data_IF_361534644448
#
_entry.id   IF_361534644448
#
_cell.length_a   1.000
_cell.length_b   1.000
_cell.length_c   1.000
_cell.angle_alpha   90.00
_cell.angle_beta   90.00
_cell.angle_gamma   90.00
#
_symmetry.space_group_name_H-M   'P 1'
#
loop_
_entity.id
_entity.type
_entity.pdbx_description
1 polymer ?
#
# COMPACT_ATOMS: atom_id res chain seq x y z
N UNK A 1 -15.39 -52.19 30.39
CA UNK A 1 -14.22 -51.64 29.10
C UNK A 1 -14.74 -50.91 27.91
N UNK A 2 -16.09 -50.94 27.67
CA UNK A 2 -16.50 -49.88 26.58
C UNK A 2 -16.54 -48.26 26.56
N UNK A 3 -16.84 -47.71 27.90
CA UNK A 3 -16.61 -46.37 28.62
C UNK A 3 -14.68 -45.31 28.34
N UNK A 4 -14.28 -46.03 28.15
CA UNK A 4 -12.75 -46.09 28.34
C UNK A 4 -12.10 -46.34 27.14
N UNK A 5 -12.64 -46.73 26.05
CA UNK A 5 -12.28 -47.28 24.84
C UNK A 5 -12.97 -45.32 24.12
N UNK A 6 -14.09 -45.28 24.34
CA UNK A 6 -14.80 -44.03 23.78
C UNK A 6 -13.99 -42.91 24.13
N UNK A 7 -13.74 -43.25 25.67
CA UNK A 7 -12.79 -41.56 25.71
C UNK A 7 -11.58 -41.56 25.27
N UNK A 8 -10.86 -42.95 25.01
CA UNK A 8 -9.25 -42.68 24.12
C UNK A 8 -9.73 -42.22 22.65
N UNK A 9 -10.85 -42.91 22.25
CA UNK A 9 -11.07 -42.41 20.91
C UNK A 9 -11.59 -40.85 20.60
N UNK A 10 -12.43 -40.14 22.02
CA UNK A 10 -12.79 -38.85 21.41
C UNK A 10 -11.16 -38.39 21.85
N UNK A 11 -10.04 -38.47 22.65
CA UNK A 11 -8.76 -38.08 23.01
C UNK A 11 -8.10 -38.10 21.71
N UNK A 12 -8.17 -39.13 21.06
CA UNK A 12 -6.93 -38.71 19.68
C UNK A 12 -7.64 -38.61 19.01
N UNK A 13 -9.02 -37.64 18.56
CA UNK A 13 -9.89 -37.37 17.20
C UNK A 13 -9.48 -35.47 18.28
N UNK A 14 -9.47 -35.73 19.18
CA UNK A 14 -9.22 -33.95 19.99
C UNK A 14 -7.69 -33.76 19.74
N UNK A 15 -6.80 -34.62 20.10
CA UNK A 15 -5.33 -34.66 19.22
C UNK A 15 -5.09 -34.83 18.44
N UNK A 16 -5.73 -34.98 17.06
CA UNK A 16 -5.89 -35.56 15.73
C UNK A 16 -6.21 -33.55 15.14
N UNK A 17 -7.19 -32.90 15.88
CA UNK A 17 -7.75 -31.74 15.30
C UNK A 17 -7.08 -30.46 15.86
N UNK A 18 -5.79 -31.01 16.75
CA UNK A 18 -4.65 -29.78 16.38
C UNK A 18 -3.69 -29.70 15.16
N UNK A 19 -4.37 -29.32 14.01
CA UNK A 19 -4.01 -28.97 12.79
C UNK A 19 -2.61 -28.01 13.24
N UNK A 20 -1.21 -28.31 14.06
CA UNK A 20 -0.30 -27.71 13.98
C UNK A 20 -0.02 -26.36 13.02
N UNK A 21 -0.84 -25.61 12.97
CA UNK A 21 -0.55 -24.09 11.52
C UNK A 21 1.29 -24.40 11.54
N UNK A 22 1.78 -25.10 10.75
CA UNK A 22 3.04 -24.87 10.94
C UNK A 22 3.29 -24.15 9.89
N UNK A 23 4.04 -22.60 10.48
CA UNK A 23 4.69 -22.23 9.40
C UNK A 23 5.31 -22.38 8.22
N UNK A 24 4.50 -21.68 7.24
CA UNK A 24 5.03 -21.81 5.98
C UNK A 24 6.12 -21.13 5.16
N UNK A 25 7.05 -21.26 4.10
CA UNK A 25 7.91 -20.65 3.51
C UNK A 25 7.17 -19.83 2.41
N UNK A 26 6.79 -18.76 2.27
CA UNK A 26 6.79 -18.37 0.82
C UNK A 26 8.00 -17.60 0.11
N UNK A 27 8.52 -18.41 -0.79
CA UNK A 27 9.27 -18.40 -1.58
C UNK A 27 9.76 -17.87 -3.14
N UNK A 28 9.66 -16.68 -3.08
CA UNK A 28 9.83 -15.60 -4.73
C UNK A 28 10.64 -15.23 -5.48
N UNK A 29 10.99 -16.00 -6.38
CA UNK A 29 12.26 -15.32 -7.38
C UNK A 29 11.44 -14.05 -8.17
N UNK A 30 12.58 -13.17 -8.03
CA UNK A 30 11.90 -12.04 -8.57
C UNK A 30 13.13 -11.26 -9.55
N UNK A 31 13.25 -11.07 -11.03
CA UNK A 31 13.61 -10.12 -11.75
C UNK A 31 12.96 -8.78 -12.10
N UNK A 32 14.04 -8.19 -11.47
CA UNK A 32 13.02 -6.91 -11.47
C UNK A 32 13.88 -6.13 -12.96
N UNK A 33 12.53 -5.54 -13.54
CA UNK A 33 13.12 -5.42 -15.42
C UNK A 33 12.27 -4.36 -15.74
N UNK A 34 12.04 -3.88 -16.55
CA UNK A 34 11.43 -2.75 -17.57
C UNK A 34 10.78 -3.89 -18.10
N UNK A 35 9.11 -3.25 -18.67
CA UNK A 35 8.13 -3.81 -18.97
C UNK A 35 7.13 -2.96 -19.31
N UNK A 36 7.04 -3.16 -21.06
CA UNK A 36 6.12 -1.69 -21.51
C UNK A 36 4.66 -2.20 -21.36
N UNK A 37 3.77 -1.28 -20.90
CA UNK A 37 2.40 -1.53 -20.45
C UNK A 37 1.61 -0.56 -21.03
N UNK A 38 0.59 -0.82 -21.48
CA UNK A 38 -0.18 -0.35 -22.39
C UNK A 38 -1.62 -0.28 -21.39
N UNK A 39 -1.85 1.61 -21.32
CA UNK A 39 -2.44 2.07 -20.82
C UNK A 39 -3.90 1.63 -21.45
N UNK A 40 -4.97 1.15 -21.37
CA UNK A 40 -6.11 0.69 -21.89
C UNK A 40 -6.44 1.71 -23.16
N UNK A 41 -5.87 1.42 -24.20
CA UNK A 41 -6.49 2.10 -25.19
C UNK A 41 -5.92 3.73 -25.50
N UNK A 42 -5.12 4.39 -24.75
CA UNK A 42 -4.80 5.27 -24.26
C UNK A 42 -3.29 5.88 -25.04
N UNK A 43 -2.10 5.23 -23.97
CA UNK A 43 -1.01 5.05 -24.25
C UNK A 43 -0.01 4.25 -23.86
N UNK A 44 1.13 3.69 -24.03
CA UNK A 44 2.49 2.65 -23.90
C UNK A 44 3.33 3.64 -23.67
N UNK A 45 3.45 2.78 -22.22
CA UNK A 45 4.32 3.76 -21.41
C UNK A 45 5.73 2.10 -20.70
N UNK A 46 6.97 2.77 -20.45
CA UNK A 46 7.54 1.43 -19.70
C UNK A 46 7.43 1.81 -18.37
N UNK A 47 7.29 0.79 -17.59
CA UNK A 47 7.17 0.64 -16.65
C UNK A 47 8.01 -0.21 -16.00
N UNK A 48 8.31 -0.66 -14.39
CA UNK A 48 9.07 -1.39 -13.76
C UNK A 48 8.28 -2.62 -13.12
N UNK A 49 8.36 -3.83 -13.44
CA UNK A 49 7.47 -5.23 -13.46
C UNK A 49 8.38 -6.36 -12.62
N UNK A 50 8.16 -7.28 -12.86
CA UNK A 50 8.62 -8.36 -11.94
C UNK A 50 8.26 -9.24 -12.93
N UNK A 51 9.06 -10.18 -13.46
CA UNK A 51 9.94 -11.40 -13.93
C UNK A 51 8.31 -10.79 -15.49
N UNK A 52 8.84 -10.25 -16.80
CA UNK A 52 8.28 -9.71 -17.54
C UNK A 52 6.92 -9.13 -17.48
N UNK A 53 6.14 -8.95 -16.07
CA UNK A 53 5.00 -8.50 -15.81
C UNK A 53 4.51 -7.34 -15.07
N UNK A 54 4.03 -7.05 -15.50
CA UNK A 54 2.53 -5.43 -14.99
C UNK A 54 1.78 -5.39 -15.28
N UNK A 55 0.87 -5.03 -14.25
CA UNK A 55 1.26 -4.70 -12.92
C UNK A 55 1.27 -5.73 -12.03
N UNK A 56 2.70 -6.00 -10.98
CA UNK A 56 3.32 -7.14 -10.30
C UNK A 56 2.38 -7.65 -9.45
N UNK A 57 1.47 -9.11 -9.59
CA UNK A 57 1.08 -10.12 -8.57
C UNK A 57 0.96 -9.74 -7.26
N UNK A 58 -0.28 -9.23 -6.41
CA UNK A 58 -0.36 -9.45 -4.97
C UNK A 58 0.48 -10.48 -4.14
N UNK A 59 1.38 -10.40 -3.41
CA UNK A 59 1.67 -11.52 -2.08
C UNK A 59 0.82 -11.73 -0.99
N UNK A 60 0.58 -13.16 -0.71
CA UNK A 60 -0.43 -13.60 0.26
C UNK A 60 0.17 -14.33 1.31
N UNK A 61 0.32 -14.11 2.42
CA UNK A 61 0.96 -15.35 3.44
C UNK A 61 0.16 -14.97 4.66
N UNK A 62 0.17 -15.83 5.69
CA UNK A 62 -0.31 -16.18 6.74
C UNK A 62 1.14 -15.01 8.00
N UNK A 63 0.25 -14.88 8.94
CA UNK A 63 1.23 -14.27 9.98
C UNK A 63 1.34 -15.82 10.83
N UNK A 64 3.13 -15.52 10.89
CA UNK A 64 3.82 -17.12 11.23
C UNK A 64 4.76 -17.61 10.18
N UNK A 65 4.45 -17.14 9.38
CA UNK A 65 5.19 -17.35 7.94
C UNK A 65 6.51 -16.78 7.64
N UNK A 66 7.31 -17.24 7.02
CA UNK A 66 8.47 -16.85 6.79
C UNK A 66 8.24 -16.35 5.13
N UNK A 67 8.57 -14.97 5.08
CA UNK A 67 9.09 -14.04 3.59
C UNK A 67 10.43 -14.44 2.80
N UNK A 68 10.83 -15.01 1.76
CA UNK A 68 11.82 -14.97 1.05
C UNK A 68 11.74 -14.62 -0.43
N UNK A 69 12.53 -13.62 -0.55
CA UNK A 69 12.58 -12.65 -1.64
C UNK A 69 13.67 -12.65 -2.47
N UNK A 70 13.91 -13.44 -3.28
CA UNK A 70 15.23 -13.34 -4.59
C UNK A 70 15.34 -12.71 -5.58
N UNK A 71 15.49 -10.97 -4.78
CA UNK A 71 15.32 -10.13 -6.08
C UNK A 71 16.54 -10.34 -6.98
N UNK A 72 16.49 -10.33 -8.57
CA UNK A 72 17.33 -9.93 -9.48
C UNK A 72 17.51 -8.85 -9.64
N UNK A 73 18.56 -7.42 -10.22
CA UNK A 73 18.06 -6.13 -10.61
C UNK A 73 18.49 -6.28 -12.21
N UNK A 74 17.88 -6.83 -12.68
CA UNK A 74 17.76 -6.23 -14.17
C UNK A 74 17.70 -4.90 -14.53
N UNK A 75 17.52 -3.70 -13.99
CA UNK A 75 17.79 -2.63 -14.30
C UNK A 75 18.98 -1.49 -14.70
N UNK A 76 19.02 -0.58 -14.62
CA UNK A 76 20.53 0.09 -15.76
C UNK A 76 20.95 0.63 -14.25
N UNK A 77 19.87 0.57 -13.33
CA UNK A 77 20.27 1.49 -11.47
C UNK A 77 20.20 0.70 -10.77
N UNK A 78 21.05 0.76 -9.81
CA UNK A 78 20.34 0.34 -8.02
C UNK A 78 18.96 0.14 -8.09
N UNK A 79 18.34 -1.34 -7.40
CA UNK A 79 16.61 -1.19 -7.07
C UNK A 79 17.10 -1.86 -5.59
N UNK A 80 16.27 -1.85 -4.87
CA UNK A 80 15.35 -2.27 -3.54
C UNK A 80 14.14 -2.59 -3.22
N UNK A 81 14.08 -3.23 -2.71
CA UNK A 81 12.47 -3.54 -2.14
C UNK A 81 12.12 -3.33 -0.48
N UNK A 82 11.32 -2.46 -0.27
CA UNK A 82 10.65 -2.22 1.09
C UNK A 82 9.56 -3.41 1.44
N UNK A 83 9.71 -3.45 2.08
CA UNK A 83 8.19 -4.18 3.19
C UNK A 83 7.75 -3.27 3.83
N UNK A 84 6.30 -2.28 2.83
CA UNK A 84 5.98 -0.98 3.47
C UNK A 84 4.84 -1.78 5.13
N UNK A 85 5.43 -1.24 6.23
CA UNK A 85 4.70 -1.06 7.37
C UNK A 85 4.93 -2.66 8.69
N UNK A 86 6.08 -3.76 7.76
CA UNK A 86 6.34 -4.66 9.32
C UNK A 86 7.71 -3.79 9.59
N UNK A 87 7.48 -3.87 10.92
CA UNK A 87 8.51 -3.25 12.12
C UNK A 87 9.76 -4.45 11.75
N UNK A 88 10.19 -4.74 10.99
CA UNK A 88 11.77 -5.61 10.95
C UNK A 88 12.59 -5.65 11.91
N UNK A 89 11.87 -6.02 13.02
CA UNK A 89 12.78 -6.11 14.31
C UNK A 89 13.39 -6.85 14.46
N UNK A 90 14.76 -6.65 14.91
CA UNK A 90 15.84 -7.71 14.88
C UNK A 90 16.45 -7.85 13.23
N UNK A 91 15.83 -7.75 12.37
CA UNK A 91 15.84 -7.89 10.75
C UNK A 91 15.85 -6.47 10.17
N UNK A 92 16.80 -5.59 10.76
CA UNK A 92 16.65 -4.14 10.04
C UNK A 92 17.48 -4.26 8.50
N UNK A 93 18.03 -5.10 8.38
CA UNK A 93 19.27 -4.95 7.32
C UNK A 93 18.04 -5.63 5.53
N UNK A 94 16.94 -5.85 6.29
CA UNK A 94 16.21 -6.40 4.91
C UNK A 94 14.87 -5.53 5.19
N UNK A 95 15.18 -4.44 5.78
CA UNK A 95 13.70 -3.35 5.67
C UNK A 95 14.01 -2.88 4.02
N UNK A 96 15.00 -2.71 3.36
CA UNK A 96 14.91 -2.44 1.95
C UNK A 96 14.95 -0.91 1.45
N UNK A 97 15.01 0.17 2.56
CA UNK A 97 15.42 1.21 2.43
C UNK A 97 16.80 1.73 1.90
N UNK A 98 16.88 1.40 0.75
CA UNK A 98 17.77 2.09 -0.02
C UNK A 98 18.72 3.04 0.85
N UNK A 99 20.37 3.18 1.18
CA UNK A 99 21.23 3.75 1.55
C UNK A 99 20.15 4.58 3.21
N UNK A 100 19.73 3.70 3.56
CA UNK A 100 19.50 3.67 5.36
C UNK A 100 19.62 2.53 5.71
N UNK A 101 19.30 1.14 5.47
CA UNK A 101 19.45 0.01 5.81
C UNK A 101 20.39 -0.66 5.42
N UNK A 102 20.54 -0.85 3.47
CA UNK A 102 21.20 -0.89 2.43
C UNK A 102 21.53 -0.68 1.39
N UNK A 103 22.66 -0.86 0.49
CA UNK A 103 23.02 -0.11 -0.72
C UNK A 103 22.62 -0.35 -2.11
N UNK A 104 21.17 -0.88 -1.94
CA UNK A 104 20.52 -1.40 -2.80
C UNK A 104 21.05 -2.16 -4.09
N UNK A 105 20.04 -2.99 -4.88
CA UNK A 105 21.07 -3.97 -5.40
C UNK A 105 21.33 -3.51 -6.91
N UNK A 106 22.43 -3.64 -6.63
CA UNK A 106 23.47 -2.87 -8.59
C UNK A 106 22.85 -3.67 -9.61
N UNK A 107 23.06 -3.06 -10.71
CA UNK A 107 22.53 -3.81 -11.80
C UNK A 107 23.56 -5.33 -12.35
N UNK A 108 22.50 -6.20 -12.36
CA UNK A 108 22.82 -7.49 -12.26
C UNK A 108 23.35 -8.33 -11.42
N UNK A 109 22.86 -7.78 -10.05
CA UNK A 109 23.40 -8.30 -8.58
C UNK A 109 21.67 -8.64 -7.99
N UNK A 110 21.91 -9.83 -7.21
CA UNK A 110 20.60 -10.44 -6.23
C UNK A 110 20.88 -10.29 -4.90
N UNK A 111 19.89 -10.19 -3.85
CA UNK A 111 20.05 -10.22 -2.84
C UNK A 111 18.19 -10.70 -2.74
N UNK A 112 18.45 -11.41 -1.24
CA UNK A 112 17.68 -12.33 -0.63
C UNK A 112 17.21 -11.65 0.91
N UNK A 113 15.95 -10.95 0.31
CA UNK A 113 15.21 -10.44 1.51
C UNK A 113 14.66 -12.26 2.19
N UNK A 114 14.68 -12.08 3.57
CA UNK A 114 13.92 -13.46 4.76
C UNK A 114 13.44 -12.41 5.82
N UNK A 115 12.13 -12.70 5.52
CA UNK A 115 11.25 -11.81 6.55
C UNK A 115 10.59 -12.56 7.61
N UNK A 116 10.32 -12.91 8.51
CA UNK A 116 9.30 -13.41 9.49
C UNK A 116 8.39 -12.44 9.36
N UNK A 117 7.19 -13.06 9.23
CA UNK A 117 5.94 -12.53 8.88
C UNK A 117 5.19 -12.46 10.45
N UNK A 118 5.87 -11.22 11.59
CA UNK A 118 5.47 -11.76 12.76
C UNK A 118 3.94 -10.89 12.78
N UNK A 119 3.49 -10.24 12.12
CA UNK A 119 2.23 -9.20 12.13
C UNK A 119 1.33 -9.32 10.82
N UNK A 120 -0.04 -9.33 11.13
CA UNK A 120 -0.97 -9.30 10.64
C UNK A 120 -1.81 -8.08 9.72
N UNK A 121 -2.11 -8.20 8.50
CA UNK A 121 -2.95 -6.77 8.09
C UNK A 121 -2.52 -6.71 6.55
N UNK A 122 -3.07 -5.60 6.02
CA UNK A 122 -2.57 -5.05 4.94
C UNK A 122 -1.51 -4.00 4.58
N UNK A 123 -0.86 -4.86 3.77
CA UNK A 123 0.83 -3.94 3.28
C UNK A 123 1.21 -3.97 2.12
N UNK A 124 2.12 -3.52 1.42
CA UNK A 124 2.85 -3.44 0.61
C UNK A 124 4.27 -3.79 0.51
N UNK A 125 4.78 -4.09 -0.70
CA UNK A 125 6.11 -4.27 -1.02
C UNK A 125 6.35 -3.47 -2.59
N UNK A 126 7.64 -1.98 -2.33
CA UNK A 126 7.74 -1.33 -3.52
C UNK A 126 9.28 -0.85 -2.78
N UNK A 127 9.73 -0.71 -4.29
CA UNK A 127 11.35 0.05 -4.29
C UNK A 127 11.59 1.26 -3.61
N UNK A 128 12.05 1.47 -2.86
CA UNK A 128 12.94 2.22 -1.81
C UNK A 128 13.67 3.19 -2.70
N UNK A 129 14.12 3.05 -3.67
CA UNK A 129 15.49 3.12 -4.50
C UNK A 129 14.90 4.75 -5.37
N UNK A 130 14.93 5.97 -5.40
CA UNK A 130 14.55 7.09 -5.80
C UNK A 130 12.83 6.92 -6.39
N UNK A 131 12.85 6.98 -7.70
CA UNK A 131 11.43 7.21 -8.17
C UNK A 131 11.03 5.78 -8.46
N UNK A 132 11.04 4.64 -8.08
CA UNK A 132 10.79 3.56 -8.93
C UNK A 132 9.71 2.88 -8.79
N UNK A 133 8.94 2.90 -7.51
CA UNK A 133 8.09 3.28 -6.80
C UNK A 133 6.79 3.58 -7.93
N UNK A 134 7.14 5.16 -8.32
CA UNK A 134 6.24 5.92 -9.20
C UNK A 134 6.17 5.35 -10.30
N UNK A 135 7.11 4.55 -10.78
CA UNK A 135 6.91 4.02 -12.04
C UNK A 135 7.12 2.56 -12.45
N UNK A 136 6.06 2.03 -10.83
CA UNK A 136 6.01 0.72 -10.99
C UNK A 136 5.76 -0.46 -10.40
N UNK A 137 6.92 -0.29 -9.84
CA UNK A 137 8.06 -1.01 -9.14
C UNK A 137 7.21 -1.24 -7.37
N UNK A 138 5.69 -1.81 -7.19
CA UNK A 138 5.33 -1.69 -6.13
C UNK A 138 4.05 -2.72 -6.47
N UNK A 139 3.59 -3.66 -4.97
CA UNK A 139 2.47 -4.69 -5.18
C UNK A 139 1.94 -4.78 -3.67
N UNK A 140 0.70 -5.36 -3.64
CA UNK A 140 0.46 -5.34 -2.47
C UNK A 140 0.98 -6.88 -1.46
N UNK A 141 0.83 -6.59 -0.05
CA UNK A 141 1.31 -7.97 0.31
C UNK A 141 -0.16 -8.16 2.07
N UNK A 142 -0.67 -8.66 1.56
CA UNK A 142 -1.31 -9.37 2.47
C UNK A 142 -0.94 -10.37 3.01
N UNK A 143 -1.10 -10.29 4.82
CA UNK A 143 -1.18 -10.96 5.85
C UNK A 143 -2.11 -11.28 7.13
N UNK A 144 -2.31 -12.70 6.62
CA UNK A 144 -3.72 -13.46 6.95
C UNK A 144 -3.40 -13.62 8.61
N UNK A 145 -4.22 -13.00 9.67
CA UNK A 145 -4.07 -13.78 10.95
C UNK A 145 -4.73 -15.10 10.83
N UNK A 146 -4.86 -15.87 11.46
CA UNK A 146 -5.64 -17.31 12.17
C UNK A 146 -6.56 -17.09 12.10
N UNK A 147 -6.27 -15.84 13.37
CA UNK A 147 -7.03 -15.83 14.69
C UNK A 147 -7.89 -14.57 14.28
N UNK A 148 -8.20 -14.29 13.16
CA UNK A 148 -9.34 -12.97 12.74
C UNK A 148 -10.51 -13.02 13.73
N UNK A 149 -10.54 -11.68 13.78
CA UNK A 149 -11.49 -11.24 14.77
C UNK A 149 -12.97 -11.32 14.08
N UNK A 150 -12.77 -10.62 12.82
CA UNK A 150 -14.36 -9.87 12.09
C UNK A 150 -14.32 -10.58 10.71
N UNK A 151 -15.70 -11.18 10.97
CA UNK A 151 -15.95 -12.24 10.31
C UNK A 151 -16.59 -11.95 8.74
N UNK A 152 -15.96 -12.25 7.60
CA UNK A 152 -16.71 -12.11 6.11
C UNK A 152 -16.79 -13.18 5.05
N UNK A 153 -17.22 -13.43 4.22
CA UNK A 153 -17.42 -14.22 3.34
C UNK A 153 -16.02 -14.59 2.75
N UNK A 154 -15.26 -13.41 2.03
CA UNK A 154 -14.48 -13.28 0.91
C UNK A 154 -13.94 -12.10 1.20
N UNK A 155 -12.76 -11.86 0.47
CA UNK A 155 -11.77 -10.57 0.55
C UNK A 155 -11.21 -9.90 -0.80
N UNK A 156 -11.16 -8.62 -0.65
CA UNK A 156 -11.24 -8.42 -2.10
C UNK A 156 -9.60 -7.34 -1.88
N UNK A 157 -8.89 -7.26 -2.63
CA UNK A 157 -7.61 -6.16 -2.32
C UNK A 157 -7.96 -5.13 -3.55
N UNK A 158 -7.78 -3.80 -3.02
CA UNK A 158 -8.17 -2.76 -4.17
C UNK A 158 -6.91 -1.81 -3.77
N UNK A 159 -5.64 -2.38 -4.65
CA UNK A 159 -4.55 -1.13 -4.92
C UNK A 159 -4.93 0.06 -5.48
N UNK A 160 -5.00 1.13 -4.93
CA UNK A 160 -5.09 2.47 -5.57
C UNK A 160 -4.38 2.84 -5.58
N UNK A 161 -4.20 3.61 -7.13
CA UNK A 161 -2.52 3.88 -8.17
C UNK A 161 -2.84 5.56 -8.64
N UNK A 162 -2.44 6.28 -8.26
CA UNK A 162 -1.97 7.34 -9.45
C UNK A 162 -0.67 6.98 -10.68
N UNK A 163 -0.99 7.00 -12.21
CA UNK A 163 -0.52 6.61 -13.17
C UNK A 163 -0.17 8.25 -14.05
N UNK A 164 0.97 8.18 -14.38
CA UNK A 164 1.63 9.18 -14.70
C UNK A 164 1.75 8.79 -16.23
N UNK A 165 1.73 9.86 -17.43
CA UNK A 165 1.90 9.44 -18.59
C UNK A 165 3.73 9.42 -19.10
N UNK A 166 4.07 10.45 -18.51
CA UNK A 166 5.63 10.97 -18.10
C UNK A 166 6.16 9.94 -17.37
N UNK A 167 7.32 9.18 -17.12
CA UNK A 167 8.12 8.42 -16.19
C UNK A 167 8.55 9.44 -15.03
N UNK A 168 8.40 8.86 -14.19
CA UNK A 168 8.81 9.90 -12.93
C UNK A 168 10.16 10.71 -12.79
N UNK A 169 11.16 10.15 -13.14
CA UNK A 169 12.30 11.35 -13.28
C UNK A 169 12.14 12.74 -13.95
N UNK A 170 11.00 12.69 -15.00
CA UNK A 170 10.88 13.81 -15.84
C UNK A 170 9.86 14.27 -15.14
N UNK A 171 9.13 13.95 -14.22
CA UNK A 171 8.36 14.31 -13.54
C UNK A 171 9.03 15.38 -12.30
N UNK A 172 9.77 14.70 -11.45
CA UNK A 172 10.74 15.27 -10.41
C UNK A 172 11.56 16.34 -10.91
N UNK A 173 12.29 15.96 -12.16
CA UNK A 173 13.07 17.39 -12.95
C UNK A 173 12.04 18.41 -12.95
N UNK A 174 11.06 18.04 -13.86
CA UNK A 174 9.93 19.19 -13.47
C UNK A 174 9.69 20.21 -12.45
N UNK A 175 9.57 19.07 -11.71
CA UNK A 175 9.02 19.74 -9.60
C UNK A 175 10.05 20.39 -8.93
N UNK A 176 11.28 19.99 -9.54
CA UNK A 176 12.32 20.78 -8.85
C UNK A 176 13.06 21.74 -9.69
N UNK A 177 12.48 22.09 -10.71
CA UNK A 177 12.98 22.93 -11.60
C UNK A 177 12.85 24.41 -11.13
N UNK A 178 14.08 25.51 -10.57
CA UNK A 178 13.60 27.24 -10.46
C UNK A 178 12.68 27.58 -10.90
N UNK A 179 12.56 27.61 -12.41
CA UNK A 179 11.97 28.30 -13.86
C UNK A 179 10.03 27.94 -12.93
N UNK A 180 9.44 28.45 -12.60
CA UNK A 180 8.26 28.40 -12.33
C UNK A 180 7.15 28.11 -13.58
N UNK A 181 7.19 28.47 -14.33
CA UNK A 181 6.91 28.05 -15.51
C UNK A 181 6.88 27.11 -15.75
N UNK A 182 7.69 26.28 -15.54
CA UNK A 182 8.02 24.91 -15.72
C UNK A 182 7.72 23.98 -15.12
N UNK A 183 8.02 24.25 -13.55
CA UNK A 183 7.76 23.43 -11.85
C UNK A 183 6.04 23.76 -11.69
N UNK A 184 5.34 24.37 -12.19
CA UNK A 184 4.11 24.99 -11.94
C UNK A 184 2.86 23.94 -13.19
N UNK A 185 4.27 23.81 -14.27
CA UNK A 185 2.91 23.32 -15.42
C UNK A 185 2.23 21.78 -14.80
N UNK A 186 0.72 21.56 -15.86
CA UNK A 186 -0.07 20.79 -14.98
C UNK A 186 0.12 19.69 -15.12
N UNK A 187 0.36 18.69 -14.08
CA UNK A 187 0.47 17.31 -14.12
C UNK A 187 -0.85 16.40 -13.88
N UNK A 188 -1.56 15.67 -14.89
CA UNK A 188 -2.96 15.41 -15.23
C UNK A 188 -2.70 13.38 -14.56
N UNK A 189 -2.51 13.18 -13.25
CA UNK A 189 -2.87 11.61 -13.37
C UNK A 189 -3.85 10.96 -13.77
N UNK A 190 -3.77 9.23 -13.94
CA UNK A 190 -4.90 8.69 -14.37
C UNK A 190 -4.99 7.74 -13.06
N UNK A 191 -6.12 7.13 -12.67
CA UNK A 191 -6.47 6.40 -11.47
C UNK A 191 -6.15 4.80 -12.39
N UNK A 192 -5.72 4.14 -11.34
CA UNK A 192 -5.68 2.38 -11.62
C UNK A 192 -6.09 2.03 -10.35
N UNK A 193 -6.85 0.56 -10.30
CA UNK A 193 -6.99 -0.15 -9.61
C UNK A 193 -6.66 -1.38 -9.68
N UNK A 194 -5.39 -1.72 -8.91
CA UNK A 194 -4.80 -3.02 -9.58
C UNK A 194 -4.28 -3.37 -10.53
N UNK A 195 -3.53 -2.38 -11.31
CA UNK A 195 -2.85 -1.80 -13.15
C UNK A 195 -4.33 -1.47 -13.67
N UNK A 196 -5.46 -2.00 -13.59
CA UNK A 196 -6.32 -1.52 -14.72
C UNK A 196 -7.37 -0.07 -14.26
N UNK A 197 -7.68 0.51 -15.40
CA UNK A 197 -8.34 1.99 -15.46
C UNK A 197 -9.43 1.51 -14.33
N UNK A 198 -9.84 3.06 -13.32
CA UNK A 198 -10.59 2.75 -12.63
C UNK A 198 -12.13 2.58 -13.34
N UNK A 199 -12.22 3.34 -14.30
CA UNK A 199 -13.58 3.25 -14.63
C UNK A 199 -14.33 1.81 -15.19
N UNK A 200 -12.80 1.05 -15.75
CA UNK A 200 -13.18 -0.23 -16.49
C UNK A 200 -13.27 -1.00 -15.14
N UNK A 201 -12.57 -0.83 -14.28
CA UNK A 201 -12.88 -2.02 -12.63
C UNK A 201 -14.08 -2.54 -12.26
N UNK A 202 -14.22 -3.93 -12.30
CA UNK A 202 -15.41 -4.12 -11.58
C UNK A 202 -15.14 -4.78 -10.51
N UNK A 203 -15.85 -4.61 -9.73
CA UNK A 203 -16.06 -5.80 -8.27
C UNK A 203 -17.49 -6.67 -8.14
N UNK A 204 -16.90 -7.82 -7.93
CA UNK A 204 -18.21 -8.52 -8.15
C UNK A 204 -18.76 -9.01 -6.93
N UNK A 205 -20.10 -8.75 -6.62
CA UNK A 205 -20.84 -8.94 -5.36
C UNK A 205 -21.77 -10.29 -5.96
N UNK A 206 -22.02 -11.16 -4.20
CA UNK A 206 -22.87 -12.23 -4.70
C UNK A 206 -24.09 -11.41 -3.20
N UNK A 207 -24.99 -11.90 -3.59
CA UNK A 207 -26.14 -10.86 -2.72
C UNK A 207 -26.02 -11.17 -1.33
N UNK A 208 -26.05 -11.12 -0.17
CA UNK A 208 -26.20 -11.16 1.15
C UNK A 208 -25.07 -11.64 1.98
N UNK A 209 -23.60 -11.28 0.95
CA UNK A 209 -22.21 -12.04 1.45
C UNK A 209 -21.90 -10.53 1.82
N UNK A 210 -20.71 -10.97 3.19
CA UNK A 210 -19.84 -9.67 3.72
C UNK A 210 -18.53 -10.23 3.09
N UNK A 211 -18.07 -8.67 2.37
CA UNK A 211 -16.69 -8.82 1.43
C UNK A 211 -15.90 -8.02 2.74
N UNK A 212 -14.76 -8.18 2.82
CA UNK A 212 -13.84 -7.36 3.64
C UNK A 212 -12.62 -6.91 2.05
N UNK A 213 -12.71 -5.38 1.86
CA UNK A 213 -12.19 -4.67 1.31
C UNK A 213 -11.03 -4.16 1.45
N UNK A 214 -9.53 -4.74 1.33
CA UNK A 214 -8.21 -3.73 1.65
C UNK A 214 -8.14 -3.04 0.74
N UNK A 215 -8.13 -1.65 0.95
CA UNK A 215 -7.25 -0.78 0.26
C UNK A 215 -6.32 -0.48 0.78
N UNK A 216 -5.36 -0.27 -0.34
CA UNK A 216 -3.94 0.37 -0.59
C UNK A 216 -3.84 1.03 -1.54
N UNK A 217 -3.49 2.90 -0.45
CA UNK A 217 -2.81 3.61 -1.25
C UNK A 217 -1.17 3.55 -1.97
N UNK A 218 -0.95 2.23 -2.93
CA UNK A 218 0.12 2.20 -3.59
C UNK A 218 1.02 3.62 -4.37
N UNK A 219 0.06 4.17 -4.81
CA UNK A 219 0.65 5.40 -5.28
C UNK A 219 1.93 6.72 -4.95
N UNK A 220 1.73 7.10 -5.58
CA UNK A 220 3.09 8.07 -5.27
C UNK A 220 2.89 9.50 -5.05
N UNK A 221 1.60 10.35 -4.92
CA UNK A 221 1.73 11.51 -4.44
C UNK A 221 0.08 11.90 -4.30
N UNK A 222 -1.27 10.95 -4.73
CA UNK A 222 -2.32 11.61 -4.08
C UNK A 222 -3.24 10.50 -3.12
N UNK A 223 -3.68 11.52 -2.60
CA UNK A 223 -4.67 10.76 -1.30
C UNK A 223 -5.68 10.33 -2.15
N UNK A 224 -6.10 8.99 -1.85
CA UNK A 224 -7.86 8.54 -2.55
C UNK A 224 -9.25 8.37 -1.40
N UNK A 225 -9.82 9.29 -2.10
CA UNK A 225 -11.11 8.87 -1.21
C UNK A 225 -11.92 7.71 -1.63
N UNK A 226 -12.30 6.70 -0.91
CA UNK A 226 -13.07 5.39 -1.52
C UNK A 226 -14.35 5.82 -1.14
N UNK A 227 -15.52 5.06 -1.91
CA UNK A 227 -16.90 5.39 -1.25
C UNK A 227 -17.61 4.11 -2.01
N UNK A 228 -18.48 3.77 -1.57
CA UNK A 228 -19.91 2.96 -2.30
C UNK A 228 -21.02 3.24 -2.62
N UNK A 229 -21.54 3.65 -3.53
CA UNK A 229 -23.16 4.10 -3.37
C UNK A 229 -23.73 2.69 -3.11
N UNK A 230 -24.71 3.26 -2.18
CA UNK A 230 -26.12 2.14 -1.92
C UNK A 230 -25.31 1.17 -0.65
N UNK A 231 -24.08 1.47 -0.05
CA UNK A 231 -23.72 0.76 0.94
C UNK A 231 -22.67 1.16 1.74
N UNK A 232 -23.09 0.69 3.18
CA UNK A 232 -22.28 1.15 3.90
C UNK A 232 -21.00 0.54 4.49
N UNK A 233 -19.66 0.96 4.79
CA UNK A 233 -18.50 0.92 5.13
C UNK A 233 -18.46 0.51 6.56
N UNK A 234 -17.75 -0.46 6.66
CA UNK A 234 -17.56 -0.87 8.47
C UNK A 234 -15.77 -0.77 8.15
N UNK A 235 -15.30 0.51 8.50
CA UNK A 235 -13.91 0.30 8.39
C UNK A 235 -13.70 -0.26 10.03
N UNK A 236 -12.84 -0.97 10.25
CA UNK A 236 -12.22 -2.33 10.80
C UNK A 236 -10.17 -2.22 10.99
N UNK A 237 -9.99 -2.04 9.92
CA UNK A 237 -8.28 -1.91 9.92
C UNK A 237 -7.78 -0.56 9.29
N UNK A 238 -6.74 0.27 9.70
CA UNK A 238 -6.22 1.30 9.10
C UNK A 238 -4.20 0.73 9.54
N UNK A 239 -3.87 0.79 8.52
CA UNK A 239 -2.38 0.79 8.60
C UNK A 239 -1.64 -0.55 9.21
N UNK A 240 -2.34 -1.95 9.27
CA UNK A 240 -2.16 -2.79 9.56
C UNK A 240 -2.71 -3.30 11.50
N UNK A 241 -3.45 -2.20 11.74
CA UNK A 241 -3.81 -1.73 13.18
C UNK A 241 -5.26 -2.12 12.92
N UNK A 242 -5.67 -3.28 13.77
CA UNK A 242 -7.14 -3.76 13.63
C UNK A 242 -7.56 -2.58 14.94
N UNK A 243 -9.04 -2.01 14.20
CA UNK A 243 -9.49 -0.95 15.19
C UNK A 243 -10.74 -1.49 15.38
N UNK A 244 -11.64 -0.61 16.38
CA UNK A 244 -13.04 -1.07 16.40
C UNK A 244 -14.20 -0.32 15.19
N UNK A 245 -14.77 -1.51 14.96
CA UNK A 245 -15.53 -0.99 13.92
C UNK A 245 -16.24 0.21 13.62
N UNK A 246 -16.15 1.41 12.99
CA UNK A 246 -17.29 2.35 12.66
C UNK A 246 -17.44 2.21 11.29
N UNK A 247 -18.87 2.98 11.43
CA UNK A 247 -19.49 3.09 10.00
C UNK A 247 -19.04 4.48 9.29
N UNK A 248 -18.80 4.57 7.95
CA UNK A 248 -18.67 5.55 7.30
C UNK A 248 -19.46 5.27 5.50
N UNK A 249 -19.47 6.09 5.14
CA UNK A 249 -20.00 6.64 3.52
C UNK A 249 -18.89 6.25 2.90
N UNK A 250 -17.69 6.20 3.70
CA UNK A 250 -16.50 6.58 2.65
C UNK A 250 -15.27 6.58 3.71
N UNK A 251 -13.69 6.52 2.97
CA UNK A 251 -12.89 6.37 3.64
C UNK A 251 -11.90 7.18 2.94
N UNK A 252 -11.00 8.27 3.52
CA UNK A 252 -9.62 8.70 2.91
C UNK A 252 -8.53 7.70 3.01
N UNK A 253 -7.84 7.33 1.96
CA UNK A 253 -6.28 7.08 2.29
C UNK A 253 -5.60 7.33 1.49
N UNK A 254 -4.47 8.26 2.59
CA UNK A 254 -2.91 8.96 2.11
C UNK A 254 -2.33 7.88 1.80
N UNK A 255 -1.39 8.39 0.68
CA UNK A 255 -0.30 7.83 -0.15
C UNK A 255 0.25 6.91 0.91
N UNK A 256 0.78 5.58 0.77
CA UNK A 256 1.32 4.32 1.92
C UNK A 256 0.62 3.96 2.71
N UNK A 257 -0.57 4.82 2.89
CA UNK A 257 -1.92 4.62 3.57
C UNK A 257 -2.40 3.37 3.28
N UNK A 258 -2.85 2.55 4.61
CA UNK A 258 -4.12 1.47 4.08
C UNK A 258 -5.04 1.18 4.91
N UNK A 259 -6.48 0.94 4.47
CA UNK A 259 -7.66 0.35 5.00
C UNK A 259 -8.53 -0.60 4.88
N UNK A 260 -8.65 -1.15 5.91
CA UNK A 260 -9.65 -2.31 5.39
C UNK A 260 -11.14 -1.91 6.13
N UNK A 261 -12.07 -2.45 4.96
CA UNK A 261 -13.32 -2.48 5.46
C UNK A 261 -14.14 -3.17 5.10
N UNK A 262 -15.30 -3.64 6.36
CA UNK A 262 -16.76 -5.22 5.51
C UNK A 262 -17.81 -4.23 4.73
N UNK A 263 -17.99 -4.74 3.88
CA UNK A 263 -18.93 -4.29 3.08
C UNK A 263 -20.12 -5.75 2.56
N UNK A 264 -21.43 -5.41 3.53
CA UNK A 264 -22.69 -6.46 3.34
C UNK A 264 -22.86 -6.18 1.93
N UNK A 265 -22.89 -7.22 1.04
CA UNK A 265 -23.71 -6.63 -0.26
C UNK A 265 -25.00 -7.21 0.18
N UNK A 266 -26.14 -6.39 -0.69
CA UNK A 266 -27.68 -6.01 -0.86
C UNK A 266 -27.88 -7.15 -1.08
N UNK A 267 -29.15 -7.82 -0.45
CA UNK A 267 -29.80 -8.99 -0.99
C UNK A 267 -31.00 -9.16 -2.22
N UNK A 268 -29.95 -8.62 -3.61
CA UNK A 268 -30.68 -8.09 -4.81
C UNK A 268 -29.67 -8.53 -5.77
N UNK A 269 -30.25 -8.89 -7.46
CA UNK A 269 -29.58 -8.66 -8.28
C UNK A 269 -30.66 -8.06 -9.38
N UNK A 270 -31.22 -7.00 -9.14
CA UNK A 270 -31.70 -5.74 -9.77
C UNK A 270 -31.14 -5.00 -10.70
N UNK A 271 -30.21 -3.94 -9.87
CA UNK A 271 -29.58 -3.17 -10.03
C UNK A 271 -27.57 -3.47 -10.12
N UNK A 272 -26.93 -2.91 -10.39
CA UNK A 272 -25.72 -2.51 -10.40
C UNK A 272 -25.11 -1.03 -9.35
N UNK A 273 -24.32 -1.09 -9.27
CA UNK A 273 -24.04 0.25 -8.63
C UNK A 273 -22.86 0.87 -8.86
N UNK A 274 -22.01 1.86 -8.17
CA UNK A 274 -20.84 2.36 -8.60
C UNK A 274 -20.38 3.16 -7.22
N UNK A 275 -18.88 2.50 -7.15
CA UNK A 275 -18.00 2.52 -6.48
C UNK A 275 -17.22 3.89 -7.06
N UNK A 276 -16.52 5.26 -5.96
CA UNK A 276 -15.72 5.99 -6.40
C UNK A 276 -14.42 5.38 -5.75
N UNK A 277 -13.52 6.17 -6.42
CA UNK A 277 -11.86 6.28 -6.23
C UNK A 277 -11.74 7.63 -6.42
N UNK A 278 -11.99 8.91 -5.76
CA UNK A 278 -11.63 9.75 -6.22
C UNK A 278 -10.35 10.34 -5.39
N UNK A 279 -9.96 11.27 -6.04
CA UNK A 279 -8.06 11.59 -5.74
C UNK A 279 -8.37 13.34 -5.42
N UNK A 280 -7.67 13.27 -4.08
CA UNK A 280 -7.78 15.00 -4.00
C UNK A 280 -6.14 15.53 -4.22
N UNK A 281 -6.05 16.28 -4.89
CA UNK A 281 -5.10 16.82 -5.88
C UNK A 281 -5.00 18.64 -4.74
N UNK A 282 -5.33 18.72 -3.77
CA UNK A 282 -5.51 19.90 -2.66
C UNK A 282 -3.52 20.38 -2.49
N UNK A 283 -2.73 19.52 -2.73
CA UNK A 283 -1.65 19.57 -2.47
C UNK A 283 -0.40 19.87 -3.23
N UNK A 284 -1.42 19.87 -4.31
CA UNK A 284 -0.54 20.32 -5.27
C UNK A 284 -1.11 21.67 -5.69
N UNK A 285 -1.68 22.21 -5.33
CA UNK A 285 -2.47 23.38 -5.68
C UNK A 285 -3.31 23.49 -7.34
N UNK A 286 -4.21 22.45 -7.24
CA UNK A 286 -4.26 22.63 -8.71
C UNK A 286 -6.10 22.31 -8.88
N UNK A 287 -6.62 23.55 -8.13
CA UNK A 287 -7.63 24.09 -7.79
C UNK A 287 -8.89 23.53 -8.70
N UNK A 288 -8.60 23.43 -10.02
CA UNK A 288 -9.01 23.39 -11.16
C UNK A 288 -9.56 22.34 -11.58
N UNK A 289 -8.68 21.31 -10.61
CA UNK A 289 -8.96 19.61 -11.07
C UNK A 289 -9.52 18.70 -9.65
N UNK A 290 -9.49 19.34 -8.38
CA UNK A 290 -10.15 18.94 -6.89
C UNK A 290 -11.47 18.58 -6.98
N UNK A 291 -11.49 17.88 -6.65
CA UNK A 291 -11.12 16.49 -6.93
C UNK A 291 -11.57 15.48 -8.18
N UNK A 292 -10.32 15.42 -8.56
CA UNK A 292 -10.54 14.24 -9.41
C UNK A 292 -11.85 12.84 -9.33
N UNK A 293 -12.52 13.04 -10.11
CA UNK A 293 -13.29 11.90 -9.96
C UNK A 293 -13.15 10.71 -10.65
N UNK A 294 -12.67 9.31 -10.17
CA UNK A 294 -12.70 8.29 -10.63
C UNK A 294 -13.73 7.29 -10.14
N UNK A 295 -14.77 5.99 -10.59
CA UNK A 295 -15.49 5.39 -10.45
C UNK A 295 -15.11 4.02 -11.38
N UNK A 296 -15.74 2.74 -10.67
CA UNK A 296 -15.67 1.58 -10.92
C UNK A 296 -17.27 1.24 -11.26
N UNK A 297 -17.60 -0.37 -11.10
CA UNK A 297 -18.79 -0.75 -11.19
C UNK A 297 -18.49 -1.95 -10.17
N UNK A 298 -19.75 -1.98 -9.21
CA UNK A 298 -20.59 -2.70 -8.03
C UNK A 298 -21.15 -3.59 -8.87
N UNK A 299 -20.87 -4.76 -9.44
CA UNK A 299 -21.59 -5.51 -10.25
C UNK A 299 -22.46 -7.16 -9.66
N UNK A 300 -23.45 -6.88 -9.67
CA UNK A 300 -24.39 -8.36 -8.80
C UNK A 300 -25.27 -8.69 -10.04
N UNK A 301 -25.05 -8.21 -11.06
CA UNK A 301 -25.34 -9.12 -12.28
C UNK A 301 -24.88 -8.28 -13.37
N UNK A 302 -24.41 -9.10 -14.87
CA UNK A 302 -24.29 -8.91 -15.84
C UNK A 302 -25.00 -8.08 -16.67
N UNK A 303 -26.28 -8.44 -16.36
CA UNK A 303 -27.43 -7.64 -17.61
C UNK A 303 -27.95 -6.74 -16.55
N UNK A 304 -27.58 -6.34 -15.71
CA UNK A 304 -28.42 -5.14 -14.23
C UNK A 304 -28.07 -3.92 -15.34
N UNK A 305 -29.05 -2.58 -14.71
CA UNK A 305 -28.38 -1.88 -14.95
C UNK A 305 -27.48 -1.38 -13.77
N UNK A 306 -27.01 0.05 -14.02
CA UNK A 306 -26.41 0.80 -13.26
C UNK A 306 -27.27 1.74 -12.41
N UNK A 307 -27.53 2.07 -10.79
CA UNK A 307 -28.14 2.51 -10.61
C UNK A 307 -27.32 3.41 -9.81
N UNK A 308 -27.28 4.85 -9.86
CA UNK A 308 -26.86 5.58 -9.28
C UNK A 308 -27.89 5.82 -7.52
N UNK A 309 -27.16 6.07 -6.61
CA UNK A 309 -27.40 6.21 -5.38
C UNK A 309 -26.67 6.63 -4.33
N UNK A 310 -26.64 8.22 -4.24
CA UNK A 310 -25.85 8.71 -3.33
C UNK A 310 -26.32 8.72 -1.42
N UNK A 311 -25.34 8.70 -0.84
CA UNK A 311 -26.22 9.15 0.49
C UNK A 311 -26.12 10.66 0.82
N UNK A 312 -27.77 11.12 0.93
CA UNK A 312 -28.03 11.93 1.29
C UNK A 312 -27.04 12.96 2.42
N UNK A 313 -26.68 12.23 3.67
CA UNK A 313 -26.50 12.19 4.74
C UNK A 313 -25.05 11.53 4.59
N UNK A 314 -24.22 12.09 4.61
CA UNK A 314 -22.01 11.78 4.95
C UNK A 314 -22.06 11.82 6.04
N UNK A 315 -21.55 10.46 6.48
CA UNK A 315 -21.15 10.01 7.40
C UNK A 315 -19.38 9.65 6.88
N UNK A 316 -18.95 10.95 8.04
CA UNK A 316 -16.82 10.94 7.86
C UNK A 316 -16.38 10.19 9.24
N UNK A 317 -15.39 9.41 8.83
CA UNK A 317 -14.68 8.95 10.04
C UNK A 317 -13.27 10.04 9.89
N UNK A 318 -12.99 10.72 11.55
CA UNK A 318 -12.08 11.28 12.22
C UNK A 318 -11.10 10.16 12.31
N UNK A 319 -9.80 10.13 11.85
CA UNK A 319 -8.96 9.30 12.23
C UNK A 319 -8.49 9.19 13.75
N UNK A 320 -8.51 10.37 13.91
CA UNK A 320 -7.85 10.52 15.94
C UNK A 320 -8.97 10.16 16.69
N UNK A 321 -10.48 9.41 16.11
CA UNK A 321 -11.40 8.90 17.10
C UNK A 321 -11.44 6.98 16.55
N UNK A 322 -10.40 6.79 15.95
CA UNK A 322 -10.14 5.41 16.30
C UNK A 322 -9.59 4.86 17.15
N UNK A 323 -10.19 3.68 18.11
CA UNK A 323 -9.83 2.72 18.73
C UNK A 323 -9.23 1.74 18.46
N UNK A 324 -7.27 1.59 18.86
CA UNK A 324 -7.15 0.24 18.36
C UNK A 324 -7.96 -1.40 19.14
N UNK A 325 -8.15 -2.13 18.33
CA UNK A 325 -8.97 -3.28 18.94
C UNK A 325 -8.50 -3.90 20.35
N UNK A 326 -6.80 -4.04 19.88
CA UNK A 326 -6.22 -4.51 21.40
C UNK A 326 -6.38 -3.59 23.04
N UNK A 327 -6.96 -2.58 22.17
CA UNK A 327 -6.91 -1.60 23.22
C UNK A 327 -5.51 -0.63 24.35
N UNK A 328 -4.29 -1.34 23.25
CA UNK A 328 -3.11 0.06 23.43
C UNK A 328 -3.42 1.06 23.37
N UNK A 329 -3.00 1.89 24.98
CA UNK A 329 -2.78 3.27 24.72
C UNK A 329 -1.97 4.19 23.73
N UNK A 330 -1.87 5.40 23.33
CA UNK A 330 -1.05 6.12 23.02
C UNK A 330 -0.75 6.39 23.84
N UNK A 331 0.81 6.51 23.52
CA UNK A 331 2.20 6.85 25.64
C UNK A 331 2.21 8.26 25.42
N UNK A 332 2.84 8.46 25.89
CA UNK A 332 3.26 9.88 26.51
C UNK A 332 4.29 9.91 25.74
N UNK A 333 4.85 11.61 25.24
CA UNK A 333 5.66 11.74 24.44
C UNK A 333 7.06 11.89 25.42
N UNK A 334 8.32 11.23 25.49
CA UNK A 334 9.14 11.44 26.48
C UNK A 334 9.90 12.79 25.69
N UNK A 335 10.01 12.74 24.42
CA UNK A 335 10.77 14.34 23.57
C UNK A 335 9.63 14.92 22.32
N UNK A 336 9.62 16.34 22.63
CA UNK A 336 8.75 16.63 21.37
C UNK A 336 10.55 17.53 20.47
N UNK A 337 9.78 17.05 19.02
CA UNK A 337 10.72 18.08 18.41
C UNK A 337 9.98 18.62 17.34
N UNK A 338 10.20 19.62 17.22
CA UNK A 338 9.92 20.88 16.21
C UNK A 338 10.31 21.04 14.97
N UNK A 339 9.98 20.39 14.03
CA UNK A 339 10.41 20.42 12.60
C UNK A 339 9.83 21.21 11.59
N UNK A 340 10.63 22.53 11.49
CA UNK A 340 9.57 23.39 10.16
C UNK A 340 10.16 22.77 8.47
N UNK A 341 9.10 22.66 8.27
CA UNK A 341 8.78 22.06 6.77
C UNK A 341 9.44 23.50 5.81
N UNK A 342 10.19 23.60 5.14
CA UNK A 342 10.46 24.32 4.04
C UNK A 342 10.21 24.16 2.53
N UNK A 343 9.31 24.26 1.62
CA UNK A 343 9.89 24.30 -0.14
C UNK A 343 10.04 25.43 -0.54
N UNK A 344 11.64 25.72 -1.47
CA UNK A 344 11.79 27.03 -2.10
C UNK A 344 13.06 26.87 -2.72
N UNK A 345 13.52 27.86 -3.36
CA UNK A 345 14.65 28.31 -4.00
C UNK A 345 15.64 28.14 -3.03
N UNK A 346 16.82 28.01 -2.96
CA UNK A 346 18.11 28.30 -1.99
C UNK A 346 19.01 29.04 -2.69
N UNK A 347 19.84 29.59 -2.22
CA UNK A 347 20.73 30.21 -2.63
C UNK A 347 21.58 30.40 -3.52
N UNK A 348 21.87 28.58 -3.86
CA UNK A 348 22.16 28.57 -5.15
C UNK A 348 21.21 27.77 -6.75
N UNK A 349 19.96 28.54 -6.44
CA UNK A 349 19.19 28.59 -7.51
C UNK A 349 18.38 27.65 -7.23
N UNK A 350 18.56 26.70 -6.88
CA UNK A 350 18.00 25.03 -6.76
C UNK A 350 16.83 24.93 -5.55
N UNK A 351 15.84 24.31 -6.60
CA UNK A 351 14.70 24.26 -5.76
C UNK A 351 14.84 22.82 -4.73
N UNK A 352 14.25 22.99 -3.76
CA UNK A 352 14.46 21.72 -2.74
C UNK A 352 13.27 21.93 -1.29
N UNK A 353 13.38 20.94 -0.96
CA UNK A 353 12.48 20.80 0.25
C UNK A 353 13.49 20.47 1.13
N UNK A 354 13.59 21.12 2.77
CA UNK A 354 14.37 20.80 3.57
C UNK A 354 13.44 20.97 5.10
N UNK A 355 13.44 20.15 6.21
CA UNK A 355 13.26 20.46 7.42
C UNK A 355 14.54 21.25 8.41
N UNK A 356 14.22 22.21 8.79
CA UNK A 356 14.98 23.58 9.89
C UNK A 356 15.97 23.56 9.11
N UNK A 357 15.74 23.95 7.64
CA UNK A 357 16.65 24.66 6.74
C UNK A 357 18.13 23.50 6.24
N UNK A 358 17.48 22.25 6.86
CA UNK A 358 18.24 21.03 6.33
C UNK A 358 18.01 20.19 5.18
N UNK A 359 18.91 20.13 3.97
CA UNK A 359 17.88 19.34 2.85
C UNK A 359 18.46 17.80 2.97
N UNK A 360 18.05 16.98 2.86
CA UNK A 360 18.54 15.51 2.36
C UNK A 360 19.35 15.45 1.28
N UNK A 361 20.31 15.14 2.24
CA UNK A 361 21.07 14.22 0.89
C UNK A 361 21.87 12.92 0.81
N UNK A 362 21.81 11.98 -0.05
CA UNK A 362 22.05 10.52 -0.09
C UNK A 362 23.35 10.87 0.65
N UNK A 363 23.56 9.73 1.54
CA UNK A 363 24.82 9.12 2.04
C UNK A 363 25.54 8.50 1.35
N UNK A 364 26.56 8.70 1.20
CA UNK A 364 27.62 7.49 0.29
C UNK A 364 27.42 6.00 0.95
N UNK A 365 27.40 5.86 2.08
CA UNK A 365 27.25 4.58 2.88
C UNK A 365 26.03 4.10 3.21
N UNK A 366 25.03 3.22 3.64
CA UNK A 366 24.28 2.93 4.13
C UNK A 366 23.99 3.51 5.79
N UNK A 367 23.16 4.30 5.85
CA UNK A 367 23.63 4.82 7.67
C UNK A 367 23.59 4.24 8.72
N UNK A 368 22.65 3.26 8.29
CA UNK A 368 22.35 2.24 9.47
C UNK A 368 23.96 1.44 9.93
N UNK A 369 25.01 1.59 8.96
CA UNK A 369 26.15 0.71 8.65
C UNK A 369 27.16 1.95 9.71
N UNK A 370 27.37 3.22 9.13
CA UNK A 370 27.38 3.98 10.01
C UNK A 370 27.05 4.72 11.55
N UNK A 371 25.96 4.14 11.73
CA UNK A 371 25.83 4.58 13.23
C UNK A 371 26.29 3.53 14.45
N UNK A 372 25.77 2.23 13.27
CA UNK A 372 26.82 1.23 13.93
C UNK A 372 27.90 1.01 14.43
N UNK A 373 28.97 1.86 13.12
CA UNK A 373 30.06 1.65 13.43
C UNK A 373 30.91 2.77 14.07
N UNK A 374 30.48 4.12 13.92
CA UNK A 374 30.72 5.42 14.40
C UNK A 374 30.18 6.53 14.97
N UNK A 375 28.89 5.55 15.77
CA UNK A 375 28.29 6.02 16.90
C UNK A 375 27.03 7.14 16.14
N UNK A 376 26.50 7.58 17.26
CA UNK A 376 25.40 8.80 16.57
C UNK A 376 26.14 10.23 16.45
N UNK A 377 27.33 10.62 16.65
CA UNK A 377 27.76 11.51 16.08
C UNK A 377 28.40 11.62 14.67
N UNK A 378 28.31 10.65 14.10
CA UNK A 378 28.98 10.70 12.50
C UNK A 378 28.44 11.67 11.44
N UNK A 379 28.81 12.47 11.42
CA UNK A 379 28.76 13.83 10.00
C UNK A 379 27.89 12.66 9.00
N UNK A 380 26.90 12.33 8.65
CA UNK A 380 26.80 11.79 7.74
C UNK A 380 26.45 12.35 6.39
N UNK A 381 26.98 13.49 6.69
CA UNK A 381 26.55 14.73 5.12
C UNK A 381 27.70 15.12 4.62
N UNK A 382 28.78 14.88 4.80
CA UNK A 382 30.07 14.98 3.57
C UNK A 382 29.89 13.47 3.04
#
# INVERSE_FOLDING_TARGET
>A
MKPILLLLLLLVLFLASCVAVRAAVVELFWDIEYVDYRMEGMFTRQAIGINGQWPIPGVVANKGDTLIIHATNKLKEPASLHSHGLFQNGTNFYDGAAMVTECGIPMNGTFTYNIALKQAGTYWIHSHFKSQTADGLRTSLVIRDPDEVYEYDDEIVLPLEDWFREPAKVLINQFNNPDPHIRFKPIVPYALIGGVCANSKRIQFVPGKTYRIRLLNIGASFDFHFSMEAHMLRLIEVDGVMVKERLTHGVTVGTGQRASVLVTALNTTANNYVFHADMYTDLLQMPRYNPLNFTGTIEYSPKARIKRERSAVWLNINDLDLEPLDGEPMLDADKVVTLDAYSGIFTDQSFRHSFNNVTYATPKVPTLLTAMTMGSYANHTD
#
